data_IF_261560903445
#
_entry.id   IF_261560903445
#
_cell.length_a   1.000
_cell.length_b   1.000
_cell.length_c   1.000
_cell.angle_alpha   90.00
_cell.angle_beta   90.00
_cell.angle_gamma   90.00
#
_symmetry.space_group_name_H-M   'P 1'
#
loop_
_entity.id
_entity.type
_entity.pdbx_description
1 polymer ?
#
# COMPACT_ATOMS: atom_id res chain seq x y z
N UNK A 1 23.04 15.75 20.67
CA UNK A 1 22.77 16.10 19.30
C UNK A 1 21.77 15.48 19.13
N UNK A 2 20.28 15.82 19.47
CA UNK A 2 19.23 14.96 19.14
C UNK A 2 19.11 14.57 17.10
N UNK A 3 19.06 13.24 17.43
CA UNK A 3 18.43 12.44 16.23
C UNK A 3 17.42 13.07 15.76
N UNK A 4 17.17 13.99 14.92
CA UNK A 4 15.81 14.44 14.43
C UNK A 4 14.76 12.98 14.26
N UNK A 5 13.88 12.96 14.29
CA UNK A 5 13.13 11.39 14.42
C UNK A 5 12.26 12.09 12.82
N UNK A 6 12.38 12.11 11.71
CA UNK A 6 12.26 12.07 10.46
C UNK A 6 12.62 11.20 9.87
N UNK A 7 11.99 9.99 9.86
CA UNK A 7 12.22 8.65 9.34
C UNK A 7 11.43 9.35 8.42
N UNK A 8 12.11 9.79 6.91
CA UNK A 8 11.22 9.94 5.93
C UNK A 8 10.82 8.70 5.52
N UNK A 9 9.35 8.66 4.53
CA UNK A 9 8.57 7.88 4.34
C UNK A 9 9.26 7.07 2.89
N UNK A 10 10.69 7.67 2.36
CA UNK A 10 11.37 6.67 1.51
C UNK A 10 12.78 5.61 2.89
N UNK A 11 12.63 6.15 3.65
CA UNK A 11 13.55 5.20 4.61
C UNK A 11 12.13 3.68 5.32
N UNK A 12 11.10 3.99 5.27
CA UNK A 12 10.11 2.92 5.41
C UNK A 12 9.77 2.22 4.17
N UNK A 13 10.40 2.29 2.87
CA UNK A 13 10.55 1.80 1.93
C UNK A 13 11.60 0.94 1.11
N UNK A 14 12.87 1.63 2.07
CA UNK A 14 14.68 1.72 1.51
C UNK A 14 14.59 0.22 1.32
N UNK A 15 14.08 -0.97 1.99
CA UNK A 15 14.17 -2.45 2.29
C UNK A 15 13.36 -2.82 0.58
N UNK A 16 12.46 -2.42 0.11
CA UNK A 16 11.95 -2.58 -1.24
C UNK A 16 13.12 -2.45 -1.94
N UNK A 17 13.35 -1.04 -1.84
CA UNK A 17 13.64 0.14 -3.49
C UNK A 17 15.03 -0.44 -3.91
N UNK A 18 16.06 -1.32 -2.99
CA UNK A 18 17.37 -1.38 -2.78
C UNK A 18 17.27 -2.36 -3.69
N UNK A 19 17.97 -2.88 -5.22
CA UNK A 19 18.68 -2.85 -5.87
C UNK A 19 18.93 -2.83 -7.16
N UNK A 20 19.65 -2.59 -7.68
CA UNK A 20 20.64 -2.09 -8.76
C UNK A 20 20.43 -2.99 -10.02
N UNK A 21 20.08 -4.42 -9.38
CA UNK A 21 19.91 -5.65 -10.46
C UNK A 21 17.83 -5.61 -10.60
N UNK A 22 18.45 -5.15 -12.20
CA UNK A 22 16.47 -4.84 -12.73
C UNK A 22 15.56 -5.96 -13.02
N UNK A 23 16.13 -6.67 -12.72
CA UNK A 23 14.68 -8.43 -12.19
C UNK A 23 14.84 -8.42 -11.20
N UNK A 24 14.10 -7.90 -10.39
CA UNK A 24 13.18 -8.48 -9.09
C UNK A 24 12.19 -9.14 -9.41
N UNK A 25 12.21 -10.66 -9.09
CA UNK A 25 10.64 -11.10 -8.96
C UNK A 25 9.77 -10.55 -8.40
N UNK A 26 8.64 -10.46 -8.71
CA UNK A 26 7.29 -10.00 -8.13
C UNK A 26 6.93 -10.97 -6.96
N UNK A 27 7.18 -12.14 -7.47
CA UNK A 27 7.25 -12.66 -6.34
C UNK A 27 7.89 -12.72 -4.69
N UNK A 28 9.20 -12.66 -4.74
CA UNK A 28 9.84 -11.72 -3.66
C UNK A 28 9.13 -11.10 -2.97
N UNK A 29 9.00 -9.36 -3.74
CA UNK A 29 8.25 -8.30 -3.33
C UNK A 29 7.18 -9.25 -2.82
N UNK A 30 5.99 -9.72 -2.93
CA UNK A 30 5.12 -10.29 -2.61
C UNK A 30 5.18 -10.96 -1.41
N UNK A 31 6.30 -12.19 -1.16
CA UNK A 31 6.49 -12.87 -0.33
C UNK A 31 7.13 -11.35 1.14
N UNK A 32 7.74 -10.86 0.66
CA UNK A 32 8.61 -9.95 1.39
C UNK A 32 7.56 -9.29 1.87
N UNK A 33 6.35 -8.64 1.56
CA UNK A 33 5.26 -8.12 2.16
C UNK A 33 4.21 -8.63 3.00
N UNK A 34 4.03 -9.89 2.57
CA UNK A 34 2.54 -10.82 2.92
C UNK A 34 3.46 -11.59 4.41
N UNK A 35 4.63 -11.38 4.61
CA UNK A 35 5.33 -11.60 5.84
C UNK A 35 5.53 -11.21 6.57
N UNK A 36 5.60 -9.48 5.98
CA UNK A 36 6.25 -8.59 7.00
C UNK A 36 4.28 -8.76 8.22
N UNK A 37 4.69 -9.30 9.51
CA UNK A 37 3.80 -8.44 10.99
C UNK A 37 3.71 -7.98 11.83
N UNK A 38 4.83 -6.92 11.40
CA UNK A 38 4.83 -5.92 11.93
C UNK A 38 4.49 -4.54 11.46
N UNK A 39 4.50 -4.31 10.25
CA UNK A 39 3.80 -3.73 9.46
C UNK A 39 2.88 -3.54 8.55
N UNK A 40 1.33 -2.96 8.54
CA UNK A 40 0.07 -3.26 7.79
C UNK A 40 0.62 -2.81 6.54
N UNK A 41 1.15 -3.10 5.31
CA UNK A 41 1.54 -2.98 3.92
C UNK A 41 0.47 -3.73 2.45
N UNK A 42 0.44 -2.68 1.74
CA UNK A 42 -0.30 -3.45 0.75
C UNK A 42 0.35 -2.86 -1.03
N UNK A 43 0.13 -3.67 -1.86
CA UNK A 43 0.86 -3.27 -3.29
C UNK A 43 -0.60 -2.65 -4.13
N UNK A 44 -0.50 -1.75 -5.08
CA UNK A 44 -1.92 -1.38 -6.02
C UNK A 44 -0.72 -2.05 -7.50
N UNK A 45 -1.40 -2.44 -8.17
CA UNK A 45 -1.28 -1.53 -10.03
C UNK A 45 -1.63 -0.74 -10.52
N UNK A 46 -1.74 -0.23 -12.24
CA UNK A 46 -1.20 0.82 -12.44
C UNK A 46 -3.16 0.83 -12.33
N UNK A 47 -3.89 0.09 -12.42
CA UNK A 47 -5.28 -0.11 -11.83
C UNK A 47 -5.86 0.26 -11.15
N UNK A 48 -5.48 0.42 -9.77
CA UNK A 48 -5.57 0.73 -8.51
C UNK A 48 -6.20 -0.41 -8.28
N UNK A 49 -6.27 -1.33 -8.22
CA UNK A 49 -6.49 -3.26 -7.80
C UNK A 49 -5.24 -3.23 -6.87
N UNK A 50 -5.70 -3.86 -5.75
CA UNK A 50 -4.70 -4.71 -4.82
C UNK A 50 -3.76 -6.00 -5.78
N UNK A 51 -3.10 -6.01 -5.36
CA UNK A 51 -2.20 -7.40 -5.94
C UNK A 51 -1.08 -7.98 -4.83
N UNK A 52 -1.37 -7.46 -3.59
CA UNK A 52 -0.78 -8.28 -2.24
C UNK A 52 -0.84 -7.44 -1.35
N UNK A 53 -1.35 -7.90 -0.04
CA UNK A 53 -1.42 -7.09 1.31
C UNK A 53 -0.58 -7.97 2.67
N UNK A 54 -0.01 -7.07 3.64
CA UNK A 54 0.92 -7.80 4.49
C UNK A 54 -0.54 -8.70 5.61
N UNK A 55 0.52 -9.59 6.14
CA UNK A 55 -0.76 -10.07 7.25
C UNK A 55 -1.18 -9.07 8.61
N UNK A 56 -0.07 -8.26 8.51
CA UNK A 56 -0.56 -6.75 9.81
C UNK A 56 -1.91 -6.44 8.73
N UNK A 57 -1.90 -6.09 7.94
CA UNK A 57 -2.79 -5.10 7.15
C UNK A 57 -4.26 -6.02 7.64
N UNK A 58 -4.18 -7.67 6.82
CA UNK A 58 -5.40 -8.14 7.20
C UNK A 58 -5.94 -8.27 8.46
N UNK A 59 -4.85 -8.01 9.69
CA UNK A 59 -5.52 -8.27 10.81
C UNK A 59 -6.35 -6.75 11.38
N UNK A 60 -5.62 -5.96 10.67
CA UNK A 60 -6.27 -4.16 10.52
C UNK A 60 -7.77 -4.72 10.01
N UNK A 61 -7.61 -4.54 8.60
CA UNK A 61 -8.49 -4.75 7.83
C UNK A 61 -9.75 -5.83 7.82
N UNK A 62 -9.31 -6.93 8.47
CA UNK A 62 -10.33 -7.90 8.62
C UNK A 62 -10.35 -9.17 7.36
N UNK A 63 -10.10 -8.55 6.14
CA UNK A 63 -10.09 -9.15 4.86
C UNK A 63 -8.82 -10.07 4.69
N UNK A 64 -9.36 -10.97 3.91
CA UNK A 64 -7.75 -11.91 3.26
C UNK A 64 -7.07 -11.27 1.99
N UNK A 65 -5.87 -11.71 2.18
CA UNK A 65 -5.31 -11.38 0.85
C UNK A 65 -5.90 -12.05 -0.81
N UNK A 66 -6.97 -13.03 -0.38
CA UNK A 66 -7.72 -13.96 -1.29
C UNK A 66 -8.82 -12.69 -1.79
N UNK A 67 -8.92 -12.15 -0.30
CA UNK A 67 -10.52 -11.46 -1.15
C UNK A 67 -10.41 -10.30 -1.43
N UNK A 68 -9.21 -9.83 -1.19
CA UNK A 68 -8.69 -8.53 -1.50
C UNK A 68 -8.03 -8.42 -2.97
N UNK A 69 -7.32 -9.45 -3.49
CA UNK A 69 -6.43 -9.56 -4.87
C UNK A 69 -7.42 -9.34 -6.38
N UNK A 70 -6.81 -8.05 -6.70
CA UNK A 70 -7.49 -7.75 -7.94
C UNK A 70 -8.72 -6.75 -7.38
N UNK A 71 -8.94 -6.49 -6.20
CA UNK A 71 -10.37 -5.44 -5.68
C UNK A 71 -9.96 -3.98 -5.29
N UNK A 72 -10.34 -3.19 -5.45
CA UNK A 72 -10.57 -2.03 -5.08
C UNK A 72 -10.40 -1.35 -3.15
N UNK A 73 -10.25 -0.46 -2.96
CA UNK A 73 -10.17 -0.30 -1.88
C UNK A 73 -11.76 0.24 -1.41
N UNK A 74 -12.94 0.05 -2.60
CA UNK A 74 -14.14 0.98 -2.10
C UNK A 74 -14.94 -0.29 -1.51
N UNK A 75 -14.23 -1.48 -0.54
CA UNK A 75 -14.94 -2.43 0.01
C UNK A 75 -14.34 -1.93 1.35
N UNK A 76 -13.46 -1.01 1.82
CA UNK A 76 -13.21 -0.30 2.86
C UNK A 76 -13.72 0.90 3.22
N UNK A 77 -14.62 1.53 2.17
CA UNK A 77 -15.50 2.71 2.15
C UNK A 77 -16.53 2.42 2.34
N UNK A 78 -16.89 3.71 3.60
CA UNK A 78 -18.63 4.01 4.08
C UNK A 78 -18.85 5.70 4.10
N UNK A 79 -19.87 5.63 5.11
CA UNK A 79 -20.70 6.61 5.27
C UNK A 79 -19.59 7.66 5.19
N UNK A 80 -18.56 7.97 5.95
CA UNK A 80 -18.24 8.56 6.74
C UNK A 80 -16.51 8.61 5.41
N UNK A 81 -16.27 8.27 4.76
CA UNK A 81 -15.06 7.88 3.93
C UNK A 81 -15.19 9.35 2.78
N UNK A 82 -14.55 10.22 3.18
CA UNK A 82 -14.16 11.80 1.82
C UNK A 82 -13.38 11.23 0.91
N UNK A 83 -13.86 10.82 -0.27
CA UNK A 83 -13.80 10.66 -1.80
C UNK A 83 -12.90 11.63 -2.58
N UNK A 84 -12.94 13.08 -1.68
CA UNK A 84 -12.38 13.90 -2.43
C UNK A 84 -10.66 13.64 -1.76
N UNK A 85 -10.74 13.42 -0.53
CA UNK A 85 -9.13 12.94 -0.64
C UNK A 85 -8.27 11.86 -1.09
N UNK A 86 -9.07 10.74 -1.26
CA UNK A 86 -8.69 9.58 -2.15
C UNK A 86 -8.66 10.04 -3.15
N UNK A 87 -9.33 10.59 -3.96
CA UNK A 87 -8.76 11.59 -5.31
C UNK A 87 -7.63 12.16 -5.53
N UNK A 88 -7.58 13.33 -4.21
CA UNK A 88 -6.35 14.40 -4.13
C UNK A 88 -4.98 13.55 -4.13
N UNK A 89 -5.26 12.42 -3.29
CA UNK A 89 -4.18 11.54 -2.84
C UNK A 89 -3.99 10.85 -3.97
N UNK A 90 -4.40 10.26 -4.82
CA UNK A 90 -4.21 9.54 -6.05
C UNK A 90 -3.76 10.53 -6.91
N UNK A 91 -3.85 11.70 -7.06
CA UNK A 91 -3.08 12.70 -8.04
C UNK A 91 -2.26 12.80 -7.49
N UNK A 92 -1.56 13.09 -6.37
CA UNK A 92 -0.92 13.42 -5.65
C UNK A 92 0.49 12.52 -6.19
N UNK A 93 -0.07 10.79 -6.01
CA UNK A 93 0.86 9.96 -6.19
C UNK A 93 1.42 9.87 -7.58
N UNK A 94 0.44 10.11 -8.40
CA UNK A 94 0.81 10.23 -9.98
C UNK A 94 1.98 11.31 -10.01
N UNK A 95 1.79 12.41 -9.65
CA UNK A 95 2.19 13.61 -9.70
C UNK A 95 3.74 13.64 -9.33
N UNK A 96 3.79 13.30 -7.87
CA UNK A 96 5.00 13.34 -7.23
C UNK A 96 5.86 12.14 -6.74
N UNK A 97 5.10 10.71 -7.07
CA UNK A 97 5.51 9.72 -7.05
C UNK A 97 5.47 9.17 -5.03
N UNK A 98 4.90 10.14 -4.50
CA UNK A 98 4.67 9.69 -2.99
C UNK A 98 3.18 10.58 -2.50
N UNK A 99 2.48 10.22 -1.77
CA UNK A 99 1.60 10.87 -0.91
C UNK A 99 1.29 10.20 0.19
N UNK A 100 0.65 11.08 1.13
CA UNK A 100 0.01 10.68 2.49
C UNK A 100 -0.96 11.35 2.60
N UNK A 101 -2.11 10.29 3.18
CA UNK A 101 -3.35 11.13 3.74
C UNK A 101 -3.62 10.30 5.26
N UNK A 102 -4.79 11.11 5.33
CA UNK A 102 -6.01 10.40 6.68
C UNK A 102 -6.92 10.58 6.05
N UNK A 103 -7.74 9.05 6.30
CA UNK A 103 -9.05 8.76 6.19
C UNK A 103 -9.69 8.17 7.03
N UNK A 104 -10.89 8.12 6.79
CA UNK A 104 -11.81 7.00 7.33
C UNK A 104 -12.24 5.62 6.70
N UNK A 105 -12.20 4.48 6.93
CA UNK A 105 -12.38 3.66 6.48
C UNK A 105 -12.93 2.55 7.61
N UNK A 106 -13.74 1.22 6.93
CA UNK A 106 -14.56 0.55 8.00
C UNK A 106 -13.85 -1.22 7.82
N UNK A 107 -13.64 -1.41 8.84
CA UNK A 107 -13.08 -3.10 8.66
C UNK A 107 -14.81 -3.97 7.57
N UNK A 108 -13.96 -5.14 7.86
CA UNK A 108 -14.86 -6.69 7.43
C UNK A 108 -15.92 -6.55 8.10
N UNK A 109 -16.03 -6.34 9.39
CA UNK A 109 -17.09 -6.38 10.13
C UNK A 109 -17.53 -4.91 10.37
N UNK A 110 -17.72 -4.28 9.64
CA UNK A 110 -18.00 -3.11 9.30
C UNK A 110 -17.61 -1.69 10.82
N UNK A 111 -16.67 -1.94 11.67
CA UNK A 111 -15.91 -1.26 12.36
C UNK A 111 -15.20 0.10 12.01
N UNK A 112 -15.56 0.88 12.62
CA UNK A 112 -15.27 2.45 11.74
C UNK A 112 -13.85 2.64 12.32
N UNK A 113 -12.92 2.62 11.52
CA UNK A 113 -11.12 3.04 11.93
C UNK A 113 -10.72 4.03 11.23
N UNK A 114 -9.56 5.15 11.69
CA UNK A 114 -9.14 6.19 11.19
C UNK A 114 -7.75 5.93 11.15
N UNK A 115 -7.24 5.70 9.33
CA UNK A 115 -6.23 5.51 9.63
C UNK A 115 -5.25 6.40 8.19
N UNK A 116 -3.88 6.36 8.77
CA UNK A 116 -2.89 7.40 7.90
C UNK A 116 -2.06 6.07 7.08
N UNK A 117 -2.27 6.69 5.30
CA UNK A 117 -1.86 6.06 4.33
C UNK A 117 -0.76 6.52 3.83
N UNK A 118 0.55 5.71 3.81
CA UNK A 118 1.28 6.73 3.19
C UNK A 118 1.72 5.45 1.88
N UNK A 119 2.19 6.43 1.05
CA UNK A 119 2.64 5.26 -0.17
C UNK A 119 3.68 6.52 -1.25
N UNK A 120 3.91 5.27 -1.90
CA UNK A 120 4.87 5.50 -2.95
C UNK A 120 4.50 4.66 -4.33
N UNK A 121 5.28 5.71 -5.50
CA UNK A 121 5.24 4.91 -6.86
C UNK A 121 6.93 4.13 -6.83
N UNK A 122 6.59 2.97 -7.59
CA UNK A 122 7.38 2.61 -7.33
C UNK A 122 7.75 2.21 -8.95
N UNK A 123 9.05 2.29 -9.35
CA UNK A 123 10.16 2.04 -10.39
C UNK A 123 10.45 0.98 -10.70
N UNK A 124 10.01 -0.51 -10.19
CA UNK A 124 10.27 -1.38 -10.70
C UNK A 124 9.75 -1.79 -12.31
N UNK A 125 10.93 -2.42 -12.50
CA UNK A 125 10.58 -2.77 -13.93
C UNK A 125 10.73 -4.88 -14.03
N UNK A 126 9.45 -5.55 -13.91
CA UNK A 126 9.34 -6.57 -13.47
C UNK A 126 9.37 -7.50 -14.59
N UNK A 127 10.21 -8.54 -14.98
CA UNK A 127 9.94 -9.79 -16.55
C UNK A 127 8.74 -10.57 -16.18
N UNK A 128 7.53 -9.89 -16.16
CA UNK A 128 6.11 -10.85 -15.40
C UNK A 128 5.46 -11.26 -16.70
N UNK A 129 5.51 -12.57 -16.31
CA UNK A 129 4.78 -13.00 -17.52
C UNK A 129 3.16 -13.00 -16.86
N UNK A 130 2.71 -12.39 -16.21
CA UNK A 130 1.60 -12.00 -15.83
C UNK A 130 1.48 -10.22 -15.75
N UNK A 131 0.84 -10.03 -17.00
CA UNK A 131 1.25 -8.23 -17.29
C UNK A 131 -0.36 -7.54 -16.08
N UNK A 132 -0.94 -7.82 -15.70
CA UNK A 132 -2.27 -7.80 -14.51
C UNK A 132 -1.07 -7.47 -13.69
N UNK A 133 -0.64 -8.05 -12.76
CA UNK A 133 0.46 -8.01 -11.74
C UNK A 133 1.74 -7.20 -11.67
N UNK A 134 1.58 -6.08 -12.66
CA UNK A 134 2.88 -5.20 -12.42
C UNK A 134 2.69 -4.07 -11.30
N UNK A 135 3.45 -4.09 -10.22
CA UNK A 135 2.85 -3.13 -8.62
C UNK A 135 3.12 -2.05 -9.55
N UNK A 136 2.38 -0.51 -8.82
CA UNK A 136 2.80 0.74 -9.33
C UNK A 136 2.87 1.74 -8.43
N UNK A 137 2.50 0.94 -7.16
CA UNK A 137 2.29 1.69 -5.53
C UNK A 137 2.39 0.26 -4.40
N UNK A 138 3.38 0.76 -3.60
CA UNK A 138 3.36 0.53 -2.47
C UNK A 138 3.05 1.11 -1.21
N UNK A 139 2.32 0.77 -0.51
CA UNK A 139 1.39 1.72 0.63
C UNK A 139 1.69 1.01 1.88
N UNK A 140 2.02 1.68 2.64
CA UNK A 140 1.46 1.13 4.21
C UNK A 140 0.44 2.04 4.91
N UNK A 141 -0.62 1.54 6.21
CA UNK A 141 -1.21 1.78 6.66
C UNK A 141 -0.94 1.57 8.31
N UNK A 142 -1.67 3.31 8.72
CA UNK A 142 -1.32 3.39 10.42
C UNK A 142 -2.51 3.22 11.35
N UNK A 143 -3.36 3.10 12.27
CA UNK A 143 -4.09 3.29 13.27
C UNK A 143 -3.70 4.81 13.22
N UNK A 144 -4.38 5.83 13.42
CA UNK A 144 -4.24 7.31 14.39
C UNK A 144 -5.77 7.38 15.01
#
# INVERSE_FOLDING_TARGET
>A
MKRDRRITLLDDFDHFIKDDNKEENFNDLCTSIMNDNENAYYILNDKNKIICVSKKWEEICGYTQEEMYHEGFNKLQGLETNKKTINNFMDDLKKFNKSSMNIINYTKTNNRIKINVDAIKTDYIFNNIFPINIPEYIAKIKII
#
